data_IF_418768965794
#
_entry.id   IF_418768965794
#
_cell.length_a   1.000
_cell.length_b   1.000
_cell.length_c   1.000
_cell.angle_alpha   90.00
_cell.angle_beta   90.00
_cell.angle_gamma   90.00
#
_symmetry.space_group_name_H-M   'P 1'
#
loop_
_entity.id
_entity.type
_entity.pdbx_description
1 polymer ?
#
# COMPACT_ATOMS: atom_id res chain seq x y z
N UNK A 1 9.10 14.60 2.43
CA UNK A 1 8.47 14.72 1.59
C UNK A 1 9.53 14.22 -0.11
N UNK A 2 9.30 12.76 -0.53
CA UNK A 2 9.74 12.55 -1.92
C UNK A 2 9.61 12.98 -3.10
N UNK A 3 10.23 13.36 -3.90
CA UNK A 3 9.78 14.21 -5.29
C UNK A 3 10.83 13.41 -6.26
N UNK A 4 9.92 12.95 -7.13
CA UNK A 4 10.59 12.16 -8.34
C UNK A 4 9.85 13.32 -9.42
N UNK A 5 11.26 14.03 -10.24
CA UNK A 5 11.53 15.19 -11.65
C UNK A 5 11.55 14.55 -12.58
N UNK A 6 10.89 13.47 -13.62
CA UNK A 6 10.72 13.03 -14.84
C UNK A 6 11.77 11.82 -14.23
N UNK A 7 11.97 11.27 -13.41
CA UNK A 7 12.86 10.08 -13.37
C UNK A 7 12.58 9.35 -14.34
N UNK A 8 13.49 8.19 -14.85
CA UNK A 8 13.62 7.13 -15.67
C UNK A 8 14.50 6.55 -15.52
N UNK A 9 14.26 5.26 -16.35
CA UNK A 9 15.37 4.28 -16.02
C UNK A 9 15.35 2.99 -17.08
N UNK A 10 16.34 2.57 -17.72
CA UNK A 10 16.89 1.68 -18.58
C UNK A 10 17.67 1.13 -18.05
N UNK A 11 18.00 -0.43 -18.29
CA UNK A 11 18.88 -1.57 -18.15
C UNK A 11 19.58 -1.79 -19.36
N UNK A 12 21.04 -1.87 -19.62
CA UNK A 12 21.13 -2.58 -20.48
C UNK A 12 21.60 -3.77 -20.90
N UNK A 13 20.99 -4.87 -20.95
CA UNK A 13 20.97 -6.25 -21.61
C UNK A 13 21.17 -6.53 -23.04
N UNK A 14 22.27 -7.42 -22.69
CA UNK A 14 22.78 -7.98 -24.67
C UNK A 14 22.54 -6.39 -25.05
N UNK A 15 23.06 -5.54 -24.65
CA UNK A 15 23.40 -4.47 -26.15
C UNK A 15 21.72 -3.88 -25.87
N UNK A 16 21.13 -4.26 -25.87
CA UNK A 16 19.79 -3.38 -25.91
C UNK A 16 19.44 -2.84 -24.78
N UNK A 17 18.53 -1.63 -24.78
CA UNK A 17 18.36 -0.55 -23.93
C UNK A 17 16.88 -1.50 -23.42
N UNK A 18 16.46 -1.68 -22.22
CA UNK A 18 14.82 -2.49 -21.59
C UNK A 18 14.61 -1.09 -20.59
N UNK A 19 13.96 -0.34 -20.89
CA UNK A 19 13.16 0.52 -20.19
C UNK A 19 12.00 -0.05 -19.33
N UNK A 20 12.67 0.29 -17.37
CA UNK A 20 11.95 -0.56 -16.36
C UNK A 20 11.06 0.94 -15.75
N UNK A 21 11.51 2.00 -16.34
CA UNK A 21 10.95 3.23 -15.37
C UNK A 21 10.53 4.36 -16.77
N UNK A 22 9.26 4.81 -17.22
CA UNK A 22 9.43 5.79 -18.05
C UNK A 22 9.36 7.47 -17.23
N UNK A 23 9.59 8.29 -18.22
CA UNK A 23 9.64 9.39 -17.21
C UNK A 23 8.16 9.66 -16.17
N UNK A 24 8.77 9.86 -15.35
CA UNK A 24 7.87 9.92 -13.60
C UNK A 24 7.82 11.05 -12.86
N UNK A 25 6.96 11.47 -12.99
CA UNK A 25 6.98 13.02 -11.83
C UNK A 25 6.00 12.00 -10.74
N UNK A 26 6.48 12.39 -9.25
CA UNK A 26 5.78 11.69 -8.17
C UNK A 26 5.59 12.69 -6.66
N UNK A 27 4.94 12.60 -6.09
CA UNK A 27 5.28 13.07 -4.74
C UNK A 27 4.48 12.51 -3.99
N UNK A 28 5.27 12.43 -3.06
CA UNK A 28 5.01 11.40 -1.21
C UNK A 28 5.01 12.18 -0.39
N UNK A 29 4.07 12.42 0.15
CA UNK A 29 3.97 13.38 1.53
C UNK A 29 4.39 12.70 2.61
N UNK A 30 5.00 13.91 3.75
CA UNK A 30 5.82 13.08 5.09
C UNK A 30 5.11 12.68 6.31
N UNK A 31 4.86 11.07 6.47
CA UNK A 31 4.89 10.73 7.70
C UNK A 31 3.36 9.75 7.15
N UNK A 32 2.85 10.07 5.94
CA UNK A 32 1.94 9.02 4.60
C UNK A 32 2.50 7.59 4.51
N UNK A 33 2.03 6.84 4.40
CA UNK A 33 2.13 5.04 4.30
C UNK A 33 1.44 5.58 2.52
N UNK A 34 2.53 5.28 1.81
CA UNK A 34 2.11 5.37 0.10
C UNK A 34 2.55 3.72 -0.38
N UNK A 35 0.93 3.31 -1.37
CA UNK A 35 1.01 1.98 -1.99
C UNK A 35 2.23 2.20 -3.28
N UNK A 36 2.49 1.52 -3.68
CA UNK A 36 2.77 1.07 -5.17
C UNK A 36 2.52 -0.39 -5.60
N UNK A 37 0.85 -0.26 -6.34
CA UNK A 37 1.19 -1.45 -6.88
C UNK A 37 1.42 -1.56 -8.48
N UNK A 38 1.05 -3.02 -8.87
CA UNK A 38 1.25 -3.28 -10.56
C UNK A 38 1.67 -4.16 -10.79
N UNK A 39 1.45 -5.39 -11.81
CA UNK A 39 1.95 -6.01 -12.01
C UNK A 39 3.26 -6.45 -11.76
N UNK A 40 3.64 -8.18 -11.86
CA UNK A 40 5.44 -8.56 -11.65
C UNK A 40 5.88 -7.45 -13.13
N UNK A 41 7.36 -7.22 -13.12
CA UNK A 41 7.79 -5.99 -14.21
C UNK A 41 7.40 -5.18 -14.49
N UNK A 42 6.00 -4.29 -13.77
CA UNK A 42 5.57 -3.38 -13.87
C UNK A 42 6.69 -1.90 -13.55
N UNK A 43 7.76 -2.13 -12.68
CA UNK A 43 8.67 -1.38 -12.65
C UNK A 43 8.91 -0.57 -11.24
N UNK A 44 7.97 -1.35 -10.35
CA UNK A 44 7.64 -1.35 -9.20
C UNK A 44 9.24 -1.21 -8.03
N UNK A 45 9.45 -2.42 -8.42
CA UNK A 45 10.75 -2.49 -6.98
C UNK A 45 12.17 -1.35 -7.73
N UNK A 46 12.31 -1.03 -9.07
CA UNK A 46 13.21 -0.68 -9.55
C UNK A 46 12.97 1.30 -8.95
N UNK A 47 11.23 1.72 -8.80
CA UNK A 47 10.99 2.90 -8.10
C UNK A 47 11.42 2.79 -7.07
N UNK A 48 11.44 1.70 -6.18
CA UNK A 48 11.44 1.83 -4.56
C UNK A 48 12.56 2.30 -4.46
N UNK A 49 13.70 1.34 -5.36
CA UNK A 49 15.32 1.39 -5.09
C UNK A 49 16.01 2.82 -5.41
N UNK A 50 14.96 3.34 -6.21
CA UNK A 50 15.84 4.35 -7.43
C UNK A 50 15.41 5.59 -5.42
N UNK A 51 14.80 5.21 -5.09
CA UNK A 51 14.26 6.31 -4.00
C UNK A 51 15.89 6.81 -2.72
N UNK A 52 16.28 5.30 -2.30
CA UNK A 52 17.76 5.50 -1.56
C UNK A 52 18.85 5.04 -2.79
N UNK A 53 18.85 5.13 -4.06
CA UNK A 53 19.99 5.25 -5.23
C UNK A 53 20.91 3.28 -4.94
N UNK A 54 19.83 2.55 -4.49
CA UNK A 54 20.50 1.20 -4.70
C UNK A 54 20.41 0.90 -6.23
N UNK A 55 19.36 1.41 -6.89
CA UNK A 55 19.41 1.51 -8.74
C UNK A 55 19.83 3.27 -8.98
N UNK A 56 20.73 3.42 -9.65
CA UNK A 56 21.19 4.77 -10.22
C UNK A 56 20.24 5.37 -11.75
N UNK A 57 19.30 6.18 -11.61
CA UNK A 57 18.88 6.54 -12.30
C UNK A 57 19.40 7.01 -13.60
N UNK A 58 18.89 6.58 -14.50
CA UNK A 58 19.14 6.85 -16.04
C UNK A 58 18.78 8.51 -16.93
N UNK A 59 18.06 8.90 -16.01
CA UNK A 59 17.77 10.43 -16.24
C UNK A 59 16.93 11.11 -14.65
N UNK A 60 16.49 12.29 -15.01
CA UNK A 60 15.69 12.84 -14.06
C UNK A 60 16.18 13.14 -12.64
N UNK A 61 15.32 14.00 -11.90
CA UNK A 61 16.24 14.77 -10.24
C UNK A 61 15.12 13.45 -9.45
N UNK A 62 16.11 12.84 -8.13
CA UNK A 62 14.99 12.96 -6.78
C UNK A 62 15.20 13.69 -6.05
N UNK A 63 14.71 14.31 -4.97
CA UNK A 63 14.66 14.98 -4.16
C UNK A 63 13.76 14.61 -3.08
N UNK A 64 14.49 14.60 -2.01
CA UNK A 64 13.95 14.17 -0.40
C UNK A 64 14.25 14.68 0.37
N UNK A 65 13.03 15.93 1.18
CA UNK A 65 13.69 16.92 2.36
C UNK A 65 14.25 17.96 1.41
N UNK A 66 14.33 18.34 0.79
CA UNK A 66 15.24 19.24 0.01
C UNK A 66 16.06 19.02 -0.61
N UNK A 67 16.97 17.51 -0.34
CA UNK A 67 17.94 16.93 -0.53
C UNK A 67 18.19 16.46 -2.48
N UNK A 68 18.70 16.94 -2.83
CA UNK A 68 18.91 15.89 -3.91
C UNK A 68 19.76 14.84 -3.96
N UNK A 69 19.11 13.84 -3.81
CA UNK A 69 19.51 12.47 -3.90
C UNK A 69 20.68 11.93 -5.09
N UNK A 70 19.88 12.73 -5.90
CA UNK A 70 20.56 12.67 -7.54
C UNK A 70 22.13 12.83 -7.87
N UNK A 71 22.21 13.57 -6.55
CA UNK A 71 23.53 14.40 -6.64
C UNK A 71 24.68 14.00 -5.61
N UNK A 72 24.25 13.29 -4.45
CA UNK A 72 25.02 12.87 -3.66
C UNK A 72 26.27 12.10 -4.36
N UNK A 73 27.39 12.49 -3.32
CA UNK A 73 28.82 12.04 -3.64
C UNK A 73 28.62 10.98 -2.42
N UNK A 74 29.52 9.47 -2.54
CA UNK A 74 29.21 8.61 -1.91
C UNK A 74 28.96 8.66 -0.15
N UNK A 75 29.70 9.84 -0.12
CA UNK A 75 29.99 9.93 1.46
C UNK A 75 28.40 10.59 2.10
N UNK A 76 27.95 11.38 1.14
CA UNK A 76 26.76 11.86 1.71
C UNK A 76 25.73 10.69 1.07
N UNK A 77 25.95 9.98 0.52
CA UNK A 77 25.02 8.82 -0.31
C UNK A 77 24.65 7.44 0.91
N UNK A 78 25.59 8.02 1.79
CA UNK A 78 25.82 6.98 3.13
C UNK A 78 25.31 7.49 4.11
N UNK A 79 25.43 8.99 4.31
CA UNK A 79 24.81 9.60 5.22
C UNK A 79 23.51 9.23 5.23
N UNK A 80 22.71 10.02 3.83
CA UNK A 80 21.55 9.50 3.78
C UNK A 80 20.39 8.05 3.39
N UNK A 81 21.77 6.81 3.32
CA UNK A 81 20.89 5.45 3.67
C UNK A 81 21.09 5.66 4.76
N UNK A 82 21.58 5.84 6.04
CA UNK A 82 21.12 5.93 7.63
C UNK A 82 19.79 6.23 7.71
N UNK A 83 19.38 7.38 6.96
CA UNK A 83 17.53 7.95 6.95
C UNK A 83 16.83 7.23 6.61
N UNK A 84 17.34 5.79 6.12
CA UNK A 84 15.83 5.33 5.00
C UNK A 84 16.44 3.99 5.52
N UNK A 85 15.18 3.31 6.15
CA UNK A 85 15.03 1.92 6.44
C UNK A 85 14.34 1.31 5.02
N UNK A 86 15.10 -0.22 5.20
CA UNK A 86 14.74 -0.95 3.97
C UNK A 86 14.07 -2.31 4.58
N UNK A 87 13.09 -3.24 4.56
CA UNK A 87 13.00 -4.30 4.73
C UNK A 87 11.97 -4.59 3.02
N UNK A 88 12.75 -6.29 3.08
CA UNK A 88 13.00 -6.92 1.82
C UNK A 88 12.28 -8.22 2.00
N UNK A 89 11.66 -8.11 0.41
CA UNK A 89 10.43 -9.75 0.62
C UNK A 89 11.46 -11.05 1.05
N UNK A 90 12.59 -11.26 0.72
CA UNK A 90 13.24 -12.53 1.47
C UNK A 90 14.08 -12.00 2.84
N UNK A 91 13.53 -10.91 3.19
CA UNK A 91 13.93 -10.87 4.58
C UNK A 91 15.46 -10.37 4.76
N UNK A 92 16.63 -10.70 4.28
CA UNK A 92 17.30 -10.59 3.92
C UNK A 92 18.32 -10.68 5.24
N UNK A 93 18.39 -11.60 6.37
CA UNK A 93 19.08 -11.68 7.36
C UNK A 93 20.13 -12.02 7.28
N UNK A 94 21.18 -11.92 7.78
CA UNK A 94 22.12 -12.67 7.88
C UNK A 94 22.43 -14.18 8.61
N UNK A 95 22.39 -15.14 8.07
CA UNK A 95 22.36 -16.19 8.83
C UNK A 95 23.20 -16.39 9.27
N UNK A 96 24.67 -16.30 9.45
CA UNK A 96 25.38 -16.55 10.29
C UNK A 96 25.61 -15.52 11.92
N UNK A 97 24.25 -14.81 12.15
CA UNK A 97 24.54 -13.60 13.03
C UNK A 97 22.68 -14.04 13.83
N UNK A 98 22.75 -13.53 15.25
CA UNK A 98 21.97 -14.07 15.93
C UNK A 98 21.05 -12.87 15.47
N UNK A 99 19.16 -13.05 15.93
CA UNK A 99 18.54 -11.86 15.79
C UNK A 99 19.21 -10.63 16.69
N UNK A 100 19.85 -10.51 17.46
CA UNK A 100 20.33 -9.08 17.66
C UNK A 100 21.13 -8.53 17.04
N UNK A 101 22.18 -9.55 16.96
CA UNK A 101 23.52 -9.33 15.85
C UNK A 101 22.95 -8.33 14.45
N UNK A 102 21.53 -9.25 14.02
CA UNK A 102 21.50 -8.70 12.78
C UNK A 102 20.47 -6.89 12.63
N UNK A 103 19.98 -6.56 13.79
CA UNK A 103 19.31 -5.36 14.74
C UNK A 103 20.59 -4.87 14.88
N UNK A 104 21.46 -4.51 15.37
CA UNK A 104 23.12 -4.47 15.77
C UNK A 104 23.52 -3.88 14.34
N UNK A 105 23.30 -4.59 13.56
CA UNK A 105 24.40 -4.42 12.39
C UNK A 105 24.22 -2.67 12.09
N UNK A 106 23.33 -2.31 11.37
CA UNK A 106 23.51 -1.07 10.51
C UNK A 106 23.83 0.07 11.56
N UNK A 107 23.43 0.07 12.87
CA UNK A 107 24.14 0.69 13.97
C UNK A 107 25.77 0.89 14.26
N UNK A 108 26.50 -0.80 13.72
CA UNK A 108 27.83 -0.73 14.30
C UNK A 108 28.52 -0.30 12.87
N UNK A 109 27.64 -0.22 11.50
CA UNK A 109 28.37 0.28 10.76
C UNK A 109 28.54 1.93 10.71
N UNK A 110 27.32 2.26 11.06
CA UNK A 110 27.32 3.80 11.09
C UNK A 110 28.36 4.15 12.45
N UNK A 111 28.96 3.29 13.05
CA UNK A 111 30.06 3.77 14.34
C UNK A 111 29.87 4.99 15.08
N UNK A 112 28.46 5.53 15.03
CA UNK A 112 28.51 6.26 15.95
C UNK A 112 27.87 6.26 17.16
N UNK A 113 27.72 5.23 17.67
CA UNK A 113 26.79 4.65 19.09
C UNK A 113 27.98 3.96 19.96
N UNK A 114 28.19 3.76 21.24
CA UNK A 114 28.82 2.71 22.06
C UNK A 114 28.06 1.61 21.86
N UNK A 115 29.00 0.71 22.63
CA UNK A 115 28.28 -0.67 22.89
C UNK A 115 27.31 -0.53 23.40
N UNK A 116 26.97 0.22 24.42
CA UNK A 116 25.92 -0.07 25.83
C UNK A 116 24.36 0.95 25.12
N UNK A 117 24.83 1.56 24.06
CA UNK A 117 23.56 1.99 23.47
C UNK A 117 23.25 1.51 22.46
N UNK A 118 23.80 1.11 21.96
CA UNK A 118 23.64 -0.56 20.53
C UNK A 118 23.04 -1.55 21.41
N UNK A 119 23.20 -2.07 22.67
CA UNK A 119 22.56 -3.11 22.88
C UNK A 119 21.33 -2.74 23.86
N UNK A 120 21.33 -1.35 24.24
CA UNK A 120 20.14 -0.35 24.64
C UNK A 120 19.00 -0.50 23.39
N UNK A 121 18.98 0.00 22.00
CA UNK A 121 19.03 -0.05 21.12
C UNK A 121 18.33 -1.10 20.84
N UNK A 122 19.18 -2.60 20.45
CA UNK A 122 17.95 -3.46 20.15
C UNK A 122 17.34 -4.15 21.02
N UNK A 123 17.41 -4.10 22.44
CA UNK A 123 16.39 -4.54 23.45
C UNK A 123 14.99 -3.72 23.38
N UNK A 124 15.09 -2.29 22.85
CA UNK A 124 14.20 -1.18 22.57
C UNK A 124 13.41 -2.34 21.49
N UNK A 125 14.32 -1.94 20.64
CA UNK A 125 13.66 -3.08 19.53
C UNK A 125 13.05 -4.33 19.40
N UNK A 126 13.55 -4.94 19.99
CA UNK A 126 13.03 -6.27 20.49
C UNK A 126 11.59 -6.19 20.93
N UNK A 127 11.51 -5.52 21.86
CA UNK A 127 10.21 -5.50 22.63
C UNK A 127 9.16 -4.79 21.57
N UNK A 128 9.56 -3.40 20.87
CA UNK A 128 8.89 -3.50 19.91
C UNK A 128 8.14 -4.10 18.85
N UNK A 129 8.61 -5.27 18.52
CA UNK A 129 8.33 -6.02 17.54
C UNK A 129 8.11 -7.95 18.20
N UNK A 130 7.97 -7.83 19.46
CA UNK A 130 7.63 -8.74 20.23
C UNK A 130 8.87 -9.93 19.93
N UNK A 131 9.73 -9.56 20.03
CA UNK A 131 11.10 -10.51 20.16
C UNK A 131 12.14 -10.91 20.76
N UNK A 132 11.95 -9.84 22.38
CA UNK A 132 12.49 -9.93 23.16
C UNK A 132 13.30 -11.59 23.71
N UNK A 133 12.61 -12.20 23.86
CA UNK A 133 12.82 -13.88 24.41
C UNK A 133 14.06 -14.35 22.79
N UNK A 134 13.46 -14.08 21.87
CA UNK A 134 14.01 -14.25 20.34
C UNK A 134 15.94 -14.03 20.19
N UNK A 135 16.63 -12.89 21.01
CA UNK A 135 17.39 -11.86 20.41
C UNK A 135 18.91 -13.43 20.30
N UNK A 136 19.06 -14.04 21.16
CA UNK A 136 20.24 -14.90 20.78
C UNK A 136 19.36 -15.89 19.60
N UNK A 137 18.63 -16.37 19.37
CA UNK A 137 18.40 -17.46 18.63
C UNK A 137 18.79 -16.78 16.85
N UNK A 138 19.07 -17.95 16.34
CA UNK A 138 19.50 -17.83 14.58
C UNK A 138 18.39 -17.66 13.64
N UNK A 139 18.44 -16.88 11.89
CA UNK A 139 17.34 -17.02 11.68
C UNK A 139 16.89 -18.16 11.13
N UNK A 140 17.63 -19.41 11.30
CA UNK A 140 16.80 -20.74 10.55
C UNK A 140 16.15 -20.95 11.77
N UNK A 141 16.24 -20.51 13.03
CA UNK A 141 15.30 -20.93 14.05
C UNK A 141 14.10 -20.24 14.40
N UNK A 142 13.61 -19.28 13.47
CA UNK A 142 12.45 -18.71 13.24
C UNK A 142 11.33 -18.74 12.17
N UNK A 143 10.09 -18.19 12.33
CA UNK A 143 9.08 -18.48 11.71
C UNK A 143 9.66 -17.43 10.57
N UNK A 144 9.00 -17.52 9.61
CA UNK A 144 8.52 -16.10 8.34
C UNK A 144 8.27 -15.10 9.08
N UNK A 145 6.95 -14.70 10.01
CA UNK A 145 6.79 -13.79 10.17
C UNK A 145 7.84 -13.14 11.76
N UNK A 146 8.30 -14.30 11.97
CA UNK A 146 9.13 -13.81 13.08
C UNK A 146 10.48 -13.28 12.49
N UNK A 147 11.45 -14.21 11.09
CA UNK A 147 12.36 -13.18 10.44
C UNK A 147 11.73 -11.83 9.72
N UNK A 148 10.21 -11.79 9.75
CA UNK A 148 10.02 -10.36 8.98
C UNK A 148 9.94 -9.01 10.35
N UNK A 149 9.87 -9.50 11.51
CA UNK A 149 9.81 -8.86 12.31
C UNK A 149 11.27 -8.81 12.42
N UNK A 150 12.07 -9.45 12.79
CA UNK A 150 13.70 -8.64 12.70
C UNK A 150 13.88 -8.03 11.54
N UNK A 151 13.56 -8.02 10.23
CA UNK A 151 13.67 -7.05 9.45
C UNK A 151 13.20 -5.78 9.47
N UNK A 152 11.78 -5.38 10.11
CA UNK A 152 11.35 -4.53 10.51
C UNK A 152 12.00 -3.68 12.05
N UNK A 153 12.93 -4.68 12.59
CA UNK A 153 13.22 -4.09 13.53
C UNK A 153 14.99 -3.85 13.22
N UNK A 154 15.84 -3.73 12.54
CA UNK A 154 16.91 -3.68 11.91
C UNK A 154 16.78 -2.34 11.04
N UNK A 155 15.36 -2.62 10.02
CA UNK A 155 15.77 -1.06 9.04
C UNK A 155 14.94 0.13 10.49
N UNK A 156 14.52 -0.11 11.30
CA UNK A 156 14.48 0.61 12.47
C UNK A 156 15.42 1.53 12.80
N UNK A 157 16.29 0.24 12.59
CA UNK A 157 17.82 0.39 14.29
C UNK A 157 18.63 2.24 14.10
N UNK A 158 18.63 2.55 13.23
CA UNK A 158 19.08 4.25 12.64
C UNK A 158 17.90 5.06 13.01
N UNK A 159 16.88 4.46 13.32
CA UNK A 159 15.78 5.84 13.67
C UNK A 159 15.71 6.55 12.26
N UNK A 160 15.26 5.75 11.18
CA UNK A 160 14.91 6.74 10.11
C UNK A 160 13.86 7.38 9.94
N UNK A 161 13.80 7.85 8.52
CA UNK A 161 12.90 9.12 8.55
C UNK A 161 11.53 8.47 7.44
N UNK A 162 12.43 7.56 6.38
CA UNK A 162 11.59 6.83 5.35
C UNK A 162 11.70 5.36 5.21
N UNK A 163 10.89 4.67 5.60
CA UNK A 163 10.60 2.72 5.45
C UNK A 163 10.14 2.66 3.99
N UNK A 164 11.37 1.74 3.60
CA UNK A 164 10.91 1.43 2.07
C UNK A 164 10.51 -0.13 2.75
N UNK A 165 9.35 -0.39 1.90
CA UNK A 165 9.08 -1.91 1.79
C UNK A 165 8.92 -2.77 0.46
N UNK A 166 9.89 -3.44 0.15
CA UNK A 166 10.35 -4.16 -1.13
C UNK A 166 9.28 -5.61 -1.04
N UNK A 167 8.10 -5.48 -1.44
CA UNK A 167 7.06 -7.08 -0.88
C UNK A 167 6.81 -7.36 0.46
N UNK A 168 7.19 -6.52 1.26
CA UNK A 168 7.33 -6.90 2.61
C UNK A 168 6.53 -8.33 3.50
N UNK A 169 4.94 -8.55 2.72
CA UNK A 169 4.17 -9.41 2.89
C UNK A 169 3.84 -10.45 2.34
N UNK A 170 4.28 -10.94 0.71
CA UNK A 170 4.51 -11.86 -0.17
C UNK A 170 4.95 -13.17 0.15
N UNK A 171 5.34 -13.05 0.99
CA UNK A 171 6.62 -14.79 1.45
C UNK A 171 5.93 -15.05 2.96
N UNK A 172 4.63 -14.31 3.52
CA UNK A 172 3.85 -14.58 4.69
C UNK A 172 2.43 -15.13 4.29
N UNK A 173 1.91 -15.94 5.66
CA UNK A 173 0.35 -16.31 5.54
C UNK A 173 -0.27 -15.34 5.83
N UNK A 174 -1.46 -15.45 5.51
CA UNK A 174 -2.65 -14.61 5.63
C UNK A 174 -2.55 -13.54 6.90
N UNK A 175 -2.33 -14.70 8.22
CA UNK A 175 -2.87 -13.97 9.31
C UNK A 175 -1.18 -13.29 9.80
N UNK A 176 -0.44 -13.64 9.48
CA UNK A 176 0.96 -13.11 9.59
C UNK A 176 1.16 -11.41 8.93
N UNK A 177 0.24 -11.69 7.55
CA UNK A 177 0.79 -10.69 6.67
C UNK A 177 -0.50 -9.58 7.56
N UNK A 178 -1.25 -9.93 8.20
CA UNK A 178 -2.46 -9.12 8.77
C UNK A 178 -1.26 -8.23 10.30
N UNK A 179 -0.87 -9.05 10.56
CA UNK A 179 -0.12 -8.99 12.23
C UNK A 179 1.46 -8.00 11.87
N UNK A 180 2.03 -8.26 10.53
CA UNK A 180 2.77 -7.25 10.42
C UNK A 180 2.40 -6.08 9.71
N UNK A 181 1.31 -6.10 8.71
CA UNK A 181 0.70 -4.80 8.72
C UNK A 181 0.42 -3.74 9.87
N UNK A 182 -0.16 -4.55 10.52
CA UNK A 182 -0.63 -3.24 11.98
C UNK A 182 0.54 -3.09 12.44
N UNK A 183 1.28 -3.59 12.77
CA UNK A 183 2.77 -3.21 13.28
C UNK A 183 3.53 -2.18 12.31
N UNK A 184 3.41 -2.05 10.77
CA UNK A 184 3.72 -0.85 9.97
C UNK A 184 3.00 -0.04 10.61
N UNK A 185 1.54 -0.23 10.58
CA UNK A 185 0.57 0.98 10.99
C UNK A 185 0.82 1.83 11.98
N UNK A 186 1.23 1.11 13.02
CA UNK A 186 1.55 1.26 14.85
C UNK A 186 2.61 1.87 14.38
N UNK A 187 4.17 1.51 14.03
CA UNK A 187 5.16 2.12 13.50
C UNK A 187 4.71 3.61 12.94
N UNK A 188 4.29 4.31 12.15
CA UNK A 188 4.20 4.96 11.45
C UNK A 188 3.13 5.80 12.18
N UNK A 189 2.15 5.35 13.00
CA UNK A 189 1.51 6.83 13.85
C UNK A 189 2.37 6.80 14.65
N UNK A 190 3.17 6.26 15.55
CA UNK A 190 4.15 6.35 16.70
C UNK A 190 5.44 7.27 16.10
N UNK A 191 5.80 7.00 15.35
CA UNK A 191 6.97 7.57 15.00
C UNK A 191 6.77 8.63 13.87
N UNK A 192 5.73 8.86 13.45
CA UNK A 192 5.34 9.83 11.97
C UNK A 192 6.70 9.19 10.58
N UNK A 193 6.96 8.60 10.72
CA UNK A 193 7.81 7.82 9.33
C UNK A 193 6.94 7.91 8.16
N UNK A 194 7.64 8.09 6.72
CA UNK A 194 7.02 8.14 6.00
C UNK A 194 7.40 6.68 5.38
N UNK A 195 6.10 5.48 5.31
CA UNK A 195 6.68 4.44 4.74
C UNK A 195 5.66 4.45 2.65
N UNK A 196 6.61 3.72 2.43
CA UNK A 196 6.72 3.71 0.80
C UNK A 196 6.92 2.07 0.74
N UNK A 197 5.79 1.50 0.37
CA UNK A 197 5.24 0.29 -0.10
C UNK A 197 4.94 -0.38 -1.22
N UNK A 198 5.78 -1.44 -1.65
CA UNK A 198 5.28 -2.19 -3.11
C UNK A 198 4.80 -3.43 -3.00
N UNK A 199 3.71 -3.40 -3.60
CA UNK A 199 2.55 -5.15 -3.60
C UNK A 199 1.82 -5.43 -4.74
N UNK A 200 1.94 -6.67 -4.58
CA UNK A 200 0.89 -6.73 -6.06
C UNK A 200 -0.55 -7.10 -5.14
N UNK A 201 -0.74 -7.00 -3.90
CA UNK A 201 -1.82 -7.13 -2.76
C UNK A 201 -2.26 -5.84 -2.93
N UNK A 202 -4.05 -5.56 -3.42
CA UNK A 202 -5.32 -4.91 -3.52
C UNK A 202 -5.45 -4.56 -1.92
N UNK A 203 -5.47 -5.67 -1.28
CA UNK A 203 -5.81 -5.84 0.19
C UNK A 203 -4.97 -5.67 1.11
N UNK A 204 -3.60 -5.68 1.00
CA UNK A 204 -2.58 -4.60 1.44
C UNK A 204 -2.63 -3.06 1.67
N UNK A 205 -2.92 -2.62 0.10
CA UNK A 205 -2.84 -0.95 -0.04
C UNK A 205 -4.52 -0.49 1.06
N UNK A 206 -5.22 -1.39 0.66
CA UNK A 206 -6.30 -0.97 1.46
C UNK A 206 -6.71 -0.42 2.73
N UNK A 207 -5.52 -2.11 3.39
CA UNK A 207 -5.60 -1.79 5.18
C UNK A 207 -4.87 -1.11 5.75
N UNK A 208 -3.51 -0.47 5.09
CA UNK A 208 -2.66 0.30 5.62
C UNK A 208 -2.09 1.43 5.08
N UNK A 209 -2.43 1.86 3.37
CA UNK A 209 -2.05 3.05 2.85
C UNK A 209 -2.53 4.16 2.40
N UNK A 210 -2.41 5.49 2.45
CA UNK A 210 -3.14 6.87 2.56
C UNK A 210 -3.36 6.39 1.00
N UNK A 211 -2.44 6.75 0.64
CA UNK A 211 -2.58 7.17 -1.01
C UNK A 211 -1.68 6.09 -1.92
N UNK A 212 -2.34 5.72 -3.00
CA UNK A 212 -1.80 4.97 -4.05
C UNK A 212 -1.25 5.03 -5.29
N UNK A 213 -0.20 4.15 -6.17
CA UNK A 213 0.16 4.94 -7.52
C UNK A 213 -0.08 3.19 -7.81
N UNK A 214 -0.73 3.49 -8.98
CA UNK A 214 -1.25 2.44 -9.62
C UNK A 214 0.07 2.36 -10.76
N UNK A 215 0.80 1.31 -11.27
CA UNK A 215 2.04 0.87 -12.07
C UNK A 215 1.82 -0.12 -13.46
N UNK A 216 1.86 -0.10 -14.71
CA UNK A 216 2.03 -0.87 -15.80
C UNK A 216 2.84 -0.20 -16.49
N UNK A 217 3.64 -1.38 -17.22
CA UNK A 217 4.95 -1.20 -18.30
C UNK A 217 5.66 -0.02 -17.78
N UNK A 218 6.15 0.52 -16.75
CA UNK A 218 6.91 1.36 -16.26
C UNK A 218 5.78 2.79 -16.09
N UNK A 219 4.84 2.90 -16.38
CA UNK A 219 4.07 4.22 -16.17
C UNK A 219 3.45 3.86 -15.16
N UNK A 220 3.14 5.57 -14.04
CA UNK A 220 1.97 5.83 -13.27
C UNK A 220 0.80 5.81 -14.18
N UNK A 221 0.02 4.90 -13.94
CA UNK A 221 -1.30 4.98 -15.05
C UNK A 221 -2.70 5.61 -13.93
N UNK A 222 -2.41 5.67 -13.11
CA UNK A 222 -3.36 6.60 -12.02
C UNK A 222 -2.55 6.44 -10.30
N UNK A 223 -3.40 7.34 -9.57
CA UNK A 223 -2.15 8.15 -8.63
C UNK A 223 -3.36 8.57 -7.51
N UNK A 224 -3.79 8.18 -6.54
CA UNK A 224 -4.91 9.31 -5.66
C UNK A 224 -4.97 8.47 -4.55
N UNK A 225 -5.89 8.95 -3.66
CA UNK A 225 -6.38 8.54 -1.92
C UNK A 225 -6.36 7.07 -2.27
N UNK A 226 -6.30 6.45 -1.10
CA UNK A 226 -6.80 4.95 -1.78
C UNK A 226 -8.34 4.51 -1.63
N UNK A 227 -9.31 5.11 -0.99
CA UNK A 227 -10.59 5.45 -1.44
C UNK A 227 -11.07 5.52 -2.68
N UNK A 228 -10.35 6.87 -3.04
CA UNK A 228 -10.92 7.57 -4.62
C UNK A 228 -10.05 6.44 -5.78
N UNK A 229 -8.93 5.93 -5.63
CA UNK A 229 -8.62 4.94 -7.14
C UNK A 229 -9.20 3.53 -6.45
N UNK A 230 -10.05 2.74 -5.46
CA UNK A 230 -10.52 1.52 -5.17
C UNK A 230 -12.05 1.89 -5.80
N UNK A 231 -12.35 3.01 -5.15
CA UNK A 231 -14.00 2.75 -5.48
C UNK A 231 -14.05 3.83 -6.75
N UNK A 232 -13.38 4.12 -6.97
CA UNK A 232 -13.86 4.88 -8.56
C UNK A 232 -12.58 4.65 -9.71
N UNK A 233 -11.83 3.71 -10.01
CA UNK A 233 -11.14 3.61 -10.57
C UNK A 233 -11.13 4.20 -11.88
N UNK A 234 -10.35 4.59 -12.68
CA UNK A 234 -10.56 5.43 -13.83
C UNK A 234 -9.68 4.99 -14.91
N UNK A 235 -8.58 4.29 -14.71
CA UNK A 235 -7.72 3.51 -15.65
C UNK A 235 -8.10 2.24 -15.93
N UNK A 236 -8.21 0.94 -17.10
CA UNK A 236 -8.58 -0.02 -17.36
C UNK A 236 -7.39 -1.05 -16.41
N UNK A 237 -6.41 -1.07 -16.24
CA UNK A 237 -5.63 -1.41 -15.42
C UNK A 237 -5.73 -1.53 -13.67
N UNK A 238 -6.30 -0.24 -13.62
CA UNK A 238 -6.80 0.12 -11.61
C UNK A 238 -8.35 -1.05 -11.74
N UNK A 239 -9.11 -0.69 -12.44
CA UNK A 239 -10.50 -1.61 -12.83
C UNK A 239 -9.95 -3.28 -12.68
N UNK A 240 -9.12 -3.67 -13.46
CA UNK A 240 -8.97 -5.08 -13.25
C UNK A 240 -8.63 -5.56 -11.96
N UNK A 241 -7.42 -4.50 -11.48
CA UNK A 241 -6.74 -5.14 -9.72
C UNK A 241 -7.67 -4.65 -8.91
N UNK A 242 -8.98 -4.05 -8.77
CA UNK A 242 -10.23 -3.93 -8.18
C UNK A 242 -10.57 -4.88 -8.20
N UNK A 243 -11.19 -5.37 -9.32
CA UNK A 243 -12.28 -6.85 -10.12
C UNK A 243 -11.26 -8.58 -9.23
N UNK A 244 -9.83 -8.04 -9.63
CA UNK A 244 -9.13 -9.16 -9.05
C UNK A 244 -9.19 -9.60 -7.62
N UNK A 245 -8.83 -8.25 -6.76
CA UNK A 245 -9.20 -8.57 -5.67
C UNK A 245 -10.63 -8.85 -4.90
N UNK A 246 -11.37 -8.01 -5.45
CA UNK A 246 -13.07 -8.63 -5.21
C UNK A 246 -13.26 -9.52 -5.19
N UNK A 247 -12.66 -10.72 -6.54
CA UNK A 247 -13.50 -12.26 -7.44
C UNK A 247 -14.41 -11.67 -7.63
N UNK A 248 -14.49 -10.14 -8.28
CA UNK A 248 -16.08 -10.18 -8.96
C UNK A 248 -15.35 -9.88 -10.39
N UNK A 249 -16.16 -11.30 -11.42
CA UNK A 249 -16.51 -10.71 -12.76
C UNK A 249 -17.26 -9.87 -12.97
N UNK A 250 -17.24 -8.97 -13.53
CA UNK A 250 -18.22 -8.18 -13.33
C UNK A 250 -19.06 -8.44 -15.19
N UNK A 251 -18.88 -9.59 -15.58
CA UNK A 251 -18.93 -10.15 -16.98
C UNK A 251 -20.33 -10.84 -16.75
N UNK A 252 -19.84 -11.92 -15.98
CA UNK A 252 -20.57 -12.72 -14.66
C UNK A 252 -21.62 -12.57 -14.39
N UNK A 253 -21.40 -11.12 -13.15
CA UNK A 253 -22.86 -10.44 -12.88
C UNK A 253 -23.44 -9.87 -13.64
N UNK A 254 -22.81 -9.31 -14.69
CA UNK A 254 -24.16 -8.80 -15.37
C UNK A 254 -25.04 -9.89 -16.31
N UNK A 255 -24.21 -11.02 -16.40
CA UNK A 255 -25.13 -12.04 -16.96
C UNK A 255 -25.94 -13.11 -16.03
N UNK A 256 -25.50 -13.06 -14.71
CA UNK A 256 -26.59 -13.17 -14.05
C UNK A 256 -27.45 -12.49 -13.56
N UNK A 257 -27.33 -10.85 -13.04
CA UNK A 257 -28.29 -9.87 -13.48
C UNK A 257 -29.83 -10.11 -14.36
N UNK A 258 -28.97 -10.63 -15.78
CA UNK A 258 -30.05 -10.26 -17.01
C UNK A 258 -31.35 -11.01 -16.71
N UNK A 259 -31.62 -11.76 -15.79
CA UNK A 259 -33.48 -12.03 -15.48
C UNK A 259 -33.87 -10.99 -14.17
N UNK A 260 -33.58 -10.66 -13.52
CA UNK A 260 -34.02 -9.89 -12.94
C UNK A 260 -34.31 -8.40 -13.61
N UNK A 261 -35.63 -8.48 -12.91
CA UNK A 261 -36.76 -7.26 -13.32
C UNK A 261 -36.12 -5.65 -12.30
N UNK A 262 -36.76 -4.43 -13.06
CA UNK A 262 -36.21 -3.21 -12.35
C UNK A 262 -34.96 -2.84 -12.92
N UNK A 263 -35.08 -1.48 -12.56
CA UNK A 263 -33.83 -0.69 -12.26
C UNK A 263 -33.01 -1.15 -11.79
N UNK A 264 -31.37 -1.70 -12.04
CA UNK A 264 -30.52 -1.94 -11.98
C UNK A 264 -29.51 -0.79 -11.40
N UNK A 265 -28.75 -0.52 -10.01
CA UNK A 265 -28.01 0.28 -9.82
C UNK A 265 -27.31 -0.40 -8.81
N UNK A 266 -25.59 0.45 -8.51
CA UNK A 266 -24.71 0.18 -7.48
C UNK A 266 -24.95 1.39 -6.94
N UNK A 267 -24.58 1.40 -5.13
CA UNK A 267 -24.80 2.56 -4.62
C UNK A 267 -23.28 1.97 -3.94
N UNK A 268 -22.67 3.33 -3.66
CA UNK A 268 -20.90 3.35 -3.14
C UNK A 268 -21.19 3.93 -1.55
N UNK A 269 -21.09 3.68 -0.70
CA UNK A 269 -21.28 4.64 0.55
C UNK A 269 -19.38 4.92 1.30
N UNK A 270 -19.35 5.83 1.43
CA UNK A 270 -18.28 5.66 2.61
C UNK A 270 -18.16 6.79 3.83
N UNK A 271 -17.33 6.18 5.17
CA UNK A 271 -17.45 6.78 6.17
C UNK A 271 -18.84 6.28 6.75
N UNK A 272 -19.84 7.37 7.76
CA UNK A 272 -20.83 7.67 8.33
C UNK A 272 -22.00 7.00 7.77
N UNK A 273 -22.11 7.93 6.16
CA UNK A 273 -23.09 7.24 5.05
C UNK A 273 -23.24 5.57 5.34
N UNK A 274 -22.00 5.03 5.45
CA UNK A 274 -22.18 3.25 5.68
C UNK A 274 -23.45 2.98 6.51
N UNK A 275 -23.69 3.38 7.18
CA UNK A 275 -24.34 3.18 8.34
C UNK A 275 -25.55 3.52 8.22
N UNK A 276 -25.96 5.16 7.39
CA UNK A 276 -27.19 5.32 7.08
C UNK A 276 -28.46 4.87 6.81
N UNK A 277 -29.38 4.46 7.09
CA UNK A 277 -30.71 4.11 6.91
C UNK A 277 -30.95 4.19 5.58
N UNK A 278 -30.52 4.81 4.41
CA UNK A 278 -30.55 5.43 3.30
C UNK A 278 -31.54 4.67 2.65
N UNK A 279 -31.41 3.71 2.59
CA UNK A 279 -32.71 2.29 1.75
C UNK A 279 -33.52 2.55 1.91
N UNK A 280 -33.99 2.37 3.46
CA UNK A 280 -35.32 2.37 4.20
C UNK A 280 -35.80 3.87 4.11
N UNK A 281 -35.27 4.84 3.96
CA UNK A 281 -35.66 6.12 3.83
C UNK A 281 -36.36 6.32 2.39
N UNK A 282 -35.28 6.10 1.57
CA UNK A 282 -35.52 6.50 0.02
C UNK A 282 -36.94 5.38 -0.43
N UNK A 283 -36.84 4.21 -0.12
CA UNK A 283 -38.17 3.38 -0.10
C UNK A 283 -39.51 3.67 0.72
N UNK A 284 -39.65 4.09 1.75
CA UNK A 284 -40.95 4.72 2.58
C UNK A 284 -40.94 6.05 1.88
N UNK A 285 -40.26 7.35 1.32
CA UNK A 285 -40.50 8.78 0.87
C UNK A 285 -41.10 7.95 -0.91
N UNK A 286 -40.67 7.46 -1.74
CA UNK A 286 -40.67 7.15 -2.69
C UNK A 286 -41.71 5.52 -3.34
N UNK A 287 -42.55 5.16 -2.37
CA UNK A 287 -42.96 3.87 -2.59
C UNK A 287 -41.99 2.41 -3.42
N UNK A 288 -40.92 2.60 -3.66
CA UNK A 288 -39.98 1.72 -4.65
C UNK A 288 -39.94 0.77 -3.41
N UNK A 289 -40.00 -0.63 -4.31
CA UNK A 289 -39.03 -1.74 -4.01
C UNK A 289 -38.20 -1.81 -4.12
N UNK A 290 -37.27 -2.28 -3.16
CA UNK A 290 -35.68 -2.83 -3.59
C UNK A 290 -35.61 -4.39 -2.94
N UNK A 291 -34.29 -5.27 -4.09
CA UNK A 291 -33.85 -6.32 -4.02
C UNK A 291 -32.41 -5.80 -3.48
N UNK A 292 -32.05 -6.39 -2.96
CA UNK A 292 -29.91 -6.75 -2.46
C UNK A 292 -29.32 -7.75 -3.46
N UNK A 293 -29.34 -7.58 -4.69
CA UNK A 293 -28.65 -8.14 -4.92
C UNK A 293 -26.83 -9.18 -4.98
N UNK A 294 -26.31 -7.85 -4.57
CA UNK A 294 -24.81 -8.07 -4.21
C UNK A 294 -24.60 -7.24 -2.83
N UNK A 295 -23.62 -7.12 -2.46
CA UNK A 295 -22.94 -6.05 -1.38
C UNK A 295 -22.16 -6.66 -0.56
N UNK A 296 -21.24 -5.49 0.06
CA UNK A 296 -20.57 -5.71 1.17
C UNK A 296 -20.66 -4.73 2.06
N UNK A 297 -19.88 -4.50 3.69
CA UNK A 297 -19.44 -3.65 4.23
C UNK A 297 -17.91 -3.73 4.42
N UNK A 298 -17.06 -3.08 4.48
CA UNK A 298 -15.29 -3.36 4.51
C UNK A 298 -15.12 -2.01 5.10
N UNK A 299 -13.34 -2.03 5.15
CA UNK A 299 -12.52 -0.92 5.82
C UNK A 299 -11.36 -0.68 4.38
N UNK A 300 -11.07 0.62 4.36
CA UNK A 300 -9.93 0.93 4.02
C UNK A 300 -9.48 2.02 5.10
N UNK A 301 -8.51 1.20 5.87
CA UNK A 301 -8.01 2.17 6.79
C UNK A 301 -8.97 1.56 7.96
N UNK A 302 -9.11 3.33 8.68
CA UNK A 302 -9.72 3.08 9.64
C UNK A 302 -11.76 3.55 8.79
N UNK A 303 -11.86 3.92 7.60
CA UNK A 303 -12.71 4.21 6.98
C UNK A 303 -13.66 3.14 6.76
N UNK A 304 -15.00 3.20 6.95
CA UNK A 304 -15.78 2.15 6.19
C UNK A 304 -16.14 2.51 5.35
N UNK A 305 -16.40 1.66 4.04
CA UNK A 305 -17.12 1.68 2.55
C UNK A 305 -18.46 1.01 2.80
N UNK A 306 -18.67 0.91 2.00
CA UNK A 306 -20.20 -0.37 1.81
C UNK A 306 -20.38 -0.02 0.31
N UNK A 307 -20.48 -1.26 -0.19
CA UNK A 307 -20.89 -1.43 -2.33
C UNK A 307 -22.25 -1.98 -2.03
N UNK A 308 -22.81 -1.61 -2.69
CA UNK A 308 -24.61 -2.79 -2.88
C UNK A 308 -24.92 -2.51 -4.02
N UNK A 309 -25.23 -3.48 -4.67
CA UNK A 309 -25.87 -3.72 -6.34
C UNK A 309 -27.66 -4.04 -5.74
N UNK A 310 -28.10 -2.89 -6.07
CA UNK A 310 -30.27 -2.91 -5.51
C UNK A 310 -30.95 -3.14 -6.99
N UNK A 311 -31.71 -4.14 -7.35
CA UNK A 311 -32.83 -4.04 -8.04
C UNK A 311 -34.01 -3.00 -7.64
N UNK A 312 -34.42 -2.03 -8.26
CA UNK A 312 -35.66 -1.34 -7.81
C UNK A 312 -36.76 -1.87 -8.94
N UNK A 313 -38.19 -1.58 -8.46
CA UNK A 313 -39.51 -2.21 -8.63
C UNK A 313 -40.59 -1.48 -8.12
N UNK A 314 -41.64 -0.80 -8.57
CA UNK A 314 -42.46 -0.19 -8.26
C UNK A 314 -42.45 1.42 -7.93
N UNK A 315 -43.50 1.64 -7.47
CA UNK A 315 -43.05 3.36 -7.09
C UNK A 315 -42.33 4.56 -8.02
N UNK A 316 -41.74 5.62 -7.35
CA UNK A 316 -41.18 6.25 -8.50
C UNK A 316 -40.13 6.15 -8.48
N UNK A 317 -39.24 5.68 -9.03
CA UNK A 317 -38.22 4.95 -9.78
C UNK A 317 -37.30 6.14 -9.62
N UNK A 318 -37.81 6.93 -10.64
CA UNK A 318 -36.62 8.61 -10.88
C UNK A 318 -36.27 9.53 -9.81
N UNK A 319 -37.75 9.26 -8.73
CA UNK A 319 -37.76 10.61 -7.35
C UNK A 319 -36.51 9.48 -6.91
N UNK A 320 -36.84 7.95 -6.88
CA UNK A 320 -35.28 7.23 -5.87
C UNK A 320 -34.27 7.48 -6.41
N UNK A 321 -33.92 7.30 -7.74
CA UNK A 321 -32.57 8.06 -8.42
C UNK A 321 -32.13 9.67 -7.82
N UNK A 322 -32.84 10.44 -7.79
CA UNK A 322 -32.67 11.50 -7.23
C UNK A 322 -32.35 11.88 -5.64
N UNK A 323 -33.03 11.25 -4.88
CA UNK A 323 -32.68 11.20 -3.68
C UNK A 323 -31.49 10.11 -3.05
N UNK A 324 -31.01 9.43 -3.88
CA UNK A 324 -29.85 8.73 -3.78
C UNK A 324 -28.60 9.28 -4.41
N UNK A 325 -28.82 10.12 -5.57
CA UNK A 325 -28.20 10.97 -5.82
C UNK A 325 -27.74 12.50 -5.48
N UNK A 326 -28.75 12.96 -4.33
CA UNK A 326 -28.60 14.10 -3.47
C UNK A 326 -27.97 13.43 -1.83
N UNK A 327 -27.78 12.62 -2.03
CA UNK A 327 -27.45 11.74 -0.61
C UNK A 327 -25.98 11.60 -0.65
N UNK A 328 -25.11 11.84 0.13
CA UNK A 328 -23.62 11.36 -0.17
C UNK A 328 -23.03 9.82 -0.28
N UNK A 329 -23.37 9.68 -1.28
CA UNK A 329 -23.40 8.23 -1.67
C UNK A 329 -23.08 8.20 -3.49
N UNK A 330 -22.41 7.77 -3.85
CA UNK A 330 -21.85 7.35 -5.20
C UNK A 330 -22.84 6.76 -5.70
N UNK A 331 -23.55 7.08 -6.94
CA UNK A 331 -24.88 6.33 -7.37
C UNK A 331 -24.44 5.72 -9.28
N UNK A 332 -24.28 4.73 -9.12
CA UNK A 332 -23.69 4.01 -10.50
C UNK A 332 -25.23 3.22 -11.51
N UNK A 333 -25.61 3.93 -12.52
CA UNK A 333 -26.49 3.16 -12.80
C UNK A 333 -26.33 1.97 -14.00
N UNK A 334 -27.04 0.58 -13.63
CA UNK A 334 -26.06 -0.44 -14.65
C UNK A 334 -26.82 -1.09 -15.75
N UNK A 335 -28.44 -0.56 -15.44
CA UNK A 335 -29.38 -0.99 -16.51
C UNK A 335 -30.68 -0.56 -15.85
#
# INVERSE_FOLDING_TARGET
MIQFQSVHKAYRVAGREIPALQPTTLQIGSGQVFGIIGHSGAGKSTLLRLINRLEEPSGGRIEIDGIDVTALDATGLRRFRQQVGMIFQHFNLLSSKTVADNIAMPLRLAGELSRAEIDARVAELLVRVGLQDHAKKYPAQLSGGQKQRVGIARALSTRPKILLCDEATSALDPQTTGQVLQLLAEINRELGLTIVLITHEMDVIRRVCDRVAVMDAGVIVEEGPVADVFLHPQHPTTRRFVQESEHVDEDEQRDDFAHVSGRILRLTFQGEATYAPLLGTVARETGVDYSILAGRIDRIKDTPYGQLTLALTGGDIDAALARFGAADVHLEVLR
#
